data_IF_227275697395
#
_entry.id   IF_227275697395
#
_cell.length_a   1.000
_cell.length_b   1.000
_cell.length_c   1.000
_cell.angle_alpha   90.00
_cell.angle_beta   90.00
_cell.angle_gamma   90.00
#
_symmetry.space_group_name_H-M   'P 1'
#
loop_
_entity.id
_entity.type
_entity.pdbx_description
1 polymer ?
#
# COMPACT_ATOMS: atom_id res chain seq x y z
N UNK A 1 9.74 5.02 26.98
CA UNK A 1 9.83 3.97 26.06
C UNK A 1 9.20 3.00 26.44
N UNK A 2 8.94 2.17 25.70
CA UNK A 2 7.88 0.77 26.29
C UNK A 2 7.11 0.00 25.52
N UNK A 3 6.95 -0.90 26.13
CA UNK A 3 5.78 -2.05 25.14
C UNK A 3 4.07 -2.09 25.77
N UNK A 4 3.66 -1.68 24.81
CA UNK A 4 2.26 -2.02 25.35
C UNK A 4 1.01 -2.96 24.63
N UNK A 5 0.80 -3.24 25.05
CA UNK A 5 -0.08 -4.41 24.55
C UNK A 5 -1.99 -4.00 24.50
N UNK A 6 -2.89 -4.25 23.86
CA UNK A 6 -4.03 -3.95 23.61
C UNK A 6 -5.35 -4.93 23.29
N UNK A 7 -5.75 -5.46 24.18
CA UNK A 7 -7.10 -6.85 24.08
C UNK A 7 -8.42 -6.47 23.38
N UNK A 8 -9.12 -6.89 22.83
CA UNK A 8 -10.69 -6.55 22.63
C UNK A 8 -10.67 -6.09 21.40
N UNK A 9 -12.22 -6.56 20.86
CA UNK A 9 -12.46 -5.67 19.27
C UNK A 9 -13.37 -3.76 19.53
N UNK A 10 -13.18 -3.50 18.99
CA UNK A 10 -13.93 -2.34 18.68
C UNK A 10 -15.19 -2.02 17.99
N UNK A 11 -16.37 -2.01 18.63
CA UNK A 11 -17.35 -1.51 17.48
C UNK A 11 -17.42 -0.03 17.39
N UNK A 12 -17.93 0.31 16.54
CA UNK A 12 -18.56 1.70 16.96
C UNK A 12 -17.74 2.99 16.20
N UNK A 13 -17.47 3.77 16.84
CA UNK A 13 -16.80 5.40 16.43
C UNK A 13 -15.34 5.36 17.60
N UNK A 14 -14.35 5.06 17.31
CA UNK A 14 -13.62 5.42 17.62
C UNK A 14 -12.71 6.79 17.55
N UNK A 15 -11.88 8.00 18.76
CA UNK A 15 -11.06 8.80 18.29
C UNK A 15 -9.45 8.12 19.06
N UNK A 16 -8.49 8.37 18.69
CA UNK A 16 -7.61 8.21 19.56
C UNK A 16 -6.81 9.29 18.91
N UNK A 17 -6.39 9.82 20.04
CA UNK A 17 -5.19 11.33 19.97
C UNK A 17 -3.71 10.75 20.43
N UNK A 18 -2.65 11.22 20.39
CA UNK A 18 -0.92 11.21 20.86
C UNK A 18 -1.05 10.30 19.48
N UNK A 19 1.03 10.64 19.82
CA UNK A 19 2.00 9.50 19.49
C UNK A 19 2.71 8.55 20.11
N UNK A 20 2.71 7.32 19.20
CA UNK A 20 3.33 6.38 20.14
C UNK A 20 4.54 5.79 19.51
N UNK A 21 5.36 5.89 21.15
CA UNK A 21 6.99 5.79 21.03
C UNK A 21 6.85 4.31 21.55
N UNK A 22 7.85 2.89 20.69
CA UNK A 22 7.97 2.16 21.14
C UNK A 22 7.31 0.86 20.66
N UNK A 23 7.36 -0.35 20.86
CA UNK A 23 6.67 -1.41 20.47
C UNK A 23 4.95 -1.35 20.82
N UNK A 24 4.51 -1.75 20.30
CA UNK A 24 2.54 -1.95 20.34
C UNK A 24 2.31 -3.10 19.90
N UNK A 25 1.85 -4.36 20.83
CA UNK A 25 0.59 -5.17 19.85
C UNK A 25 -0.71 -4.66 19.94
N UNK A 26 -1.56 -5.29 19.23
CA UNK A 26 -3.18 -5.21 19.49
C UNK A 26 -3.68 -6.34 18.76
N UNK A 27 -4.85 -7.02 19.29
CA UNK A 27 -5.64 -8.09 19.38
C UNK A 27 -6.86 -7.62 19.33
N UNK A 28 -7.32 -7.84 18.43
CA UNK A 28 -8.98 -8.19 18.42
C UNK A 28 -9.35 -7.10 16.62
N UNK A 29 -10.83 -7.54 16.36
CA UNK A 29 -11.65 -6.78 14.80
C UNK A 29 -11.45 -5.22 15.66
N UNK A 30 -11.67 -4.70 14.27
CA UNK A 30 -11.89 -2.94 14.63
C UNK A 30 -13.36 -3.19 13.47
N UNK A 31 -14.96 -3.09 13.90
CA UNK A 31 -16.14 -2.61 13.20
C UNK A 31 -16.54 -1.24 13.08
N UNK A 32 -16.61 -0.09 12.57
CA UNK A 32 -16.65 0.50 12.36
C UNK A 32 -15.79 1.90 11.90
N UNK A 33 -16.00 2.95 12.54
CA UNK A 33 -15.02 4.26 12.22
C UNK A 33 -13.83 4.73 13.30
N UNK A 34 -12.95 4.28 12.81
CA UNK A 34 -11.59 4.91 13.55
C UNK A 34 -10.81 6.22 13.23
N UNK A 35 -10.98 7.07 13.64
CA UNK A 35 -10.34 8.21 13.82
C UNK A 35 -8.76 8.04 14.71
N UNK A 36 -7.63 8.49 13.97
CA UNK A 36 -6.20 7.94 14.35
C UNK A 36 -5.49 9.98 14.52
N UNK A 37 -5.23 10.23 15.10
CA UNK A 37 -4.33 11.16 15.23
C UNK A 37 -3.05 11.23 15.97
N UNK A 38 -1.32 11.62 15.38
CA UNK A 38 -0.66 11.48 16.12
C UNK A 38 0.28 10.47 15.08
N UNK A 39 1.47 10.90 15.56
CA UNK A 39 2.50 9.69 14.86
C UNK A 39 2.67 9.01 15.58
N UNK A 40 3.76 6.90 14.54
CA UNK A 40 3.72 6.23 15.19
C UNK A 40 5.52 5.70 15.15
N UNK A 41 6.10 6.14 16.15
CA UNK A 41 7.76 5.78 16.47
C UNK A 41 7.66 4.24 16.84
N UNK A 42 8.63 3.01 16.04
CA UNK A 42 8.46 2.08 16.63
C UNK A 42 7.98 0.98 15.68
N UNK A 43 7.81 -0.47 16.53
CA UNK A 43 7.38 -1.78 16.00
C UNK A 43 5.77 -1.38 16.07
N UNK A 44 4.90 -1.64 15.39
CA UNK A 44 4.02 -2.38 15.31
C UNK A 44 3.30 -3.70 15.12
N UNK A 45 2.47 -4.31 15.85
CA UNK A 45 1.57 -5.87 15.56
C UNK A 45 0.50 -5.80 15.92
N UNK A 46 -0.41 -6.05 14.70
CA UNK A 46 -2.41 -6.13 14.97
C UNK A 46 -2.79 -7.26 14.25
N UNK A 47 -2.91 -7.76 15.41
CA UNK A 47 -4.42 -9.04 15.15
C UNK A 47 -5.11 -8.85 15.06
N UNK A 48 -5.72 -8.96 13.59
CA UNK A 48 -7.37 -8.65 13.98
C UNK A 48 -7.97 -8.05 12.48
N UNK A 49 -9.21 -8.46 11.99
CA UNK A 49 -9.45 -7.64 10.86
C UNK A 49 -10.17 -6.42 11.14
N UNK A 50 -10.26 -5.61 9.70
CA UNK A 50 -10.71 -4.26 9.95
C UNK A 50 -12.10 -4.09 8.97
N UNK A 51 -13.32 -3.97 9.71
CA UNK A 51 -14.20 -3.69 8.78
C UNK A 51 -14.94 -2.17 8.91
N UNK A 52 -15.00 -1.12 8.17
CA UNK A 52 -15.86 0.40 7.96
C UNK A 52 -14.37 1.14 7.54
N UNK A 53 -14.32 2.61 8.51
CA UNK A 53 -13.78 3.63 7.47
C UNK A 53 -12.55 3.90 8.92
N UNK A 54 -11.02 3.49 7.96
CA UNK A 54 -10.00 4.64 9.32
C UNK A 54 -9.22 5.61 8.60
N UNK A 55 -9.37 6.84 9.38
CA UNK A 55 -8.70 8.04 9.17
C UNK A 55 -7.85 8.06 9.93
N UNK A 56 -6.62 8.50 9.31
CA UNK A 56 -5.29 8.56 10.04
C UNK A 56 -4.30 9.33 9.86
N UNK A 57 -4.19 10.42 10.66
CA UNK A 57 -3.37 11.49 10.60
C UNK A 57 -1.95 11.25 11.13
N UNK A 58 -0.90 11.80 11.05
CA UNK A 58 0.37 11.50 11.16
C UNK A 58 1.31 10.29 10.37
N UNK A 59 2.72 10.68 10.37
CA UNK A 59 3.81 10.00 9.89
C UNK A 59 4.04 8.29 10.86
N UNK A 60 4.62 7.36 10.18
CA UNK A 60 4.83 6.17 10.84
C UNK A 60 6.29 6.01 10.37
N UNK A 61 7.08 5.82 11.69
CA UNK A 61 8.60 5.05 11.33
C UNK A 61 8.95 4.53 12.34
N UNK A 62 9.03 2.97 11.48
CA UNK A 62 9.41 2.01 11.87
C UNK A 62 8.84 0.66 11.40
N UNK A 63 8.45 -0.57 11.91
CA UNK A 63 8.08 -1.49 11.26
C UNK A 63 6.72 -1.59 12.15
N UNK A 64 5.65 -2.54 10.86
CA UNK A 64 4.58 -2.62 11.24
C UNK A 64 4.42 -3.79 10.32
N UNK A 65 3.82 -4.93 11.49
CA UNK A 65 2.61 -6.02 11.09
C UNK A 65 1.45 -6.01 11.16
N UNK A 66 0.94 -6.52 9.86
CA UNK A 66 -0.64 -6.60 10.03
C UNK A 66 -1.25 -8.31 9.82
N UNK A 67 -2.14 -9.00 10.81
CA UNK A 67 -2.71 -9.89 10.23
C UNK A 67 -3.80 -9.80 10.47
N UNK A 68 -4.64 -10.04 9.81
CA UNK A 68 -6.09 -9.89 9.14
C UNK A 68 -6.60 -9.21 7.68
N UNK A 69 -7.98 -9.30 7.34
CA UNK A 69 -8.42 -9.11 6.07
C UNK A 69 -9.00 -7.54 6.39
N UNK A 70 -8.68 -6.55 5.52
CA UNK A 70 -9.20 -5.00 5.05
C UNK A 70 -10.43 -5.19 5.15
N UNK A 71 -11.54 -4.28 5.17
CA UNK A 71 -12.70 -4.50 4.27
C UNK A 71 -13.39 -2.90 4.40
N UNK A 72 -13.15 -2.21 3.73
CA UNK A 72 -13.63 -0.61 4.22
C UNK A 72 -12.95 0.52 3.45
N UNK A 73 -13.21 1.39 3.38
CA UNK A 73 -12.20 3.01 3.11
C UNK A 73 -11.02 2.98 4.11
N UNK A 74 -9.96 3.29 3.68
CA UNK A 74 -9.16 3.89 4.56
C UNK A 74 -8.01 5.23 4.08
N UNK A 75 -8.38 6.46 4.86
CA UNK A 75 -7.36 7.19 4.89
C UNK A 75 -6.47 7.57 5.85
N UNK A 76 -5.20 8.12 4.98
CA UNK A 76 -4.25 8.09 5.55
C UNK A 76 -3.38 9.41 4.89
N UNK A 77 -2.95 10.09 5.91
CA UNK A 77 -2.10 11.62 5.66
C UNK A 77 -0.74 11.20 6.46
N UNK A 78 -0.06 11.89 5.93
CA UNK A 78 1.55 11.54 6.54
C UNK A 78 2.69 10.91 5.58
N UNK A 79 3.66 11.21 6.33
CA UNK A 79 4.50 10.46 5.50
C UNK A 79 4.64 8.74 6.19
N UNK A 80 5.15 7.82 5.83
CA UNK A 80 5.37 6.57 6.17
C UNK A 80 7.31 6.19 5.78
N UNK A 81 7.88 5.69 6.84
CA UNK A 81 9.11 5.01 6.69
C UNK A 81 9.47 4.19 7.59
N UNK A 82 9.87 2.99 6.51
CA UNK A 82 10.25 2.03 7.42
C UNK A 82 9.55 0.62 6.82
N UNK A 83 9.13 -0.24 7.48
CA UNK A 83 9.03 -2.32 6.95
C UNK A 83 7.48 -2.16 7.25
N UNK A 84 6.65 -2.75 6.11
CA UNK A 84 5.61 -2.91 6.57
C UNK A 84 5.07 -4.73 5.89
N UNK A 85 4.78 -5.29 6.80
CA UNK A 85 4.15 -7.21 6.55
C UNK A 85 2.96 -6.57 6.53
N UNK A 86 1.89 -6.99 5.64
CA UNK A 86 0.83 -7.50 5.98
C UNK A 86 0.30 -8.82 5.22
N UNK A 87 -0.51 -9.59 5.88
CA UNK A 87 -1.27 -10.88 5.85
C UNK A 87 -2.68 -10.81 5.88
N UNK A 88 -3.19 -11.55 4.56
CA UNK A 88 -4.66 -10.89 4.38
C UNK A 88 -4.83 -10.51 3.37
N UNK A 89 -6.08 -10.35 3.13
CA UNK A 89 -6.98 -9.85 1.84
C UNK A 89 -7.16 -8.71 1.85
N UNK A 90 -7.27 -7.79 1.31
CA UNK A 90 -8.27 -5.81 1.54
C UNK A 90 -8.74 -6.01 0.36
N UNK A 91 -10.55 -5.72 0.44
CA UNK A 91 -11.23 -5.06 -0.22
C UNK A 91 -11.35 -3.56 -0.12
N UNK A 92 -11.49 -3.09 -0.75
CA UNK A 92 -12.22 -1.47 -0.85
C UNK A 92 -10.86 -0.67 -0.93
N UNK A 93 -11.29 1.08 -0.17
CA UNK A 93 -10.65 2.47 -1.16
C UNK A 93 -9.38 2.59 -0.32
N UNK A 94 -8.65 2.68 -0.68
CA UNK A 94 -7.50 3.41 0.04
C UNK A 94 -7.15 5.11 -0.65
N UNK A 95 -7.34 5.75 0.61
CA UNK A 95 -6.16 6.95 -0.02
C UNK A 95 -5.14 7.33 0.93
N UNK A 96 -4.10 7.91 0.54
CA UNK A 96 -2.66 8.42 1.46
C UNK A 96 -2.06 9.30 0.79
N UNK A 97 -2.00 10.18 1.24
CA UNK A 97 -1.16 11.68 1.14
C UNK A 97 0.20 11.61 1.84
N UNK A 98 0.94 12.00 1.06
CA UNK A 98 1.92 11.85 1.79
C UNK A 98 3.49 11.02 1.31
N UNK A 99 4.81 11.41 1.33
CA UNK A 99 5.43 10.44 0.91
C UNK A 99 5.68 9.05 1.37
N UNK A 100 6.32 7.69 0.74
CA UNK A 100 6.33 6.51 1.79
C UNK A 100 8.25 6.06 1.17
N UNK A 101 8.83 5.78 2.28
CA UNK A 101 9.72 5.37 1.54
C UNK A 101 10.12 3.93 2.47
N UNK A 102 10.53 3.03 1.95
CA UNK A 102 11.16 1.30 2.71
C UNK A 102 10.12 0.13 1.46
N UNK A 103 10.07 -0.91 2.88
CA UNK A 103 9.99 -1.89 2.34
C UNK A 103 8.58 -2.24 2.57
N UNK A 104 7.85 -3.06 0.93
CA UNK A 104 6.16 -3.26 1.75
C UNK A 104 5.99 -4.98 1.56
N UNK A 105 5.99 -5.63 2.33
CA UNK A 105 5.17 -6.98 2.01
C UNK A 105 3.87 -7.05 2.37
N UNK A 106 3.26 -7.76 1.08
CA UNK A 106 2.31 -8.20 1.15
C UNK A 106 1.61 -9.67 0.76
N UNK A 107 0.96 -10.02 1.57
CA UNK A 107 0.55 -11.69 1.01
C UNK A 107 -0.99 -11.52 1.00
N UNK A 108 -1.95 -11.67 0.35
CA UNK A 108 -3.40 -12.02 0.24
C UNK A 108 -3.98 -11.42 -0.94
N UNK A 109 -4.68 -11.82 -1.42
CA UNK A 109 -5.51 -10.92 -2.65
C UNK A 109 -5.85 -9.10 -2.17
N UNK A 110 -5.54 -8.24 -3.36
CA UNK A 110 -6.18 -6.94 -3.02
C UNK A 110 -7.26 -6.48 -4.38
N UNK A 111 -8.40 -6.56 -3.61
CA UNK A 111 -9.60 -5.94 -4.61
C UNK A 111 -10.12 -4.33 -4.13
N UNK A 112 -10.13 -3.23 -5.04
CA UNK A 112 -10.92 -1.95 -5.29
C UNK A 112 -9.47 -1.05 -5.50
N UNK A 113 -9.90 0.54 -4.90
CA UNK A 113 -9.11 1.25 -5.78
C UNK A 113 -8.06 2.23 -4.78
N UNK A 114 -7.31 2.19 -5.32
CA UNK A 114 -6.16 3.26 -4.97
C UNK A 114 -5.48 4.40 -5.11
N UNK A 115 -5.96 5.41 -4.14
CA UNK A 115 -5.55 6.79 -4.95
C UNK A 115 -4.16 6.89 -3.93
N UNK A 116 -3.34 7.18 -4.46
CA UNK A 116 -1.75 8.06 -3.81
C UNK A 116 -1.30 9.14 -4.28
N UNK A 117 -0.91 10.07 -3.52
CA UNK A 117 -0.13 11.45 -3.10
C UNK A 117 0.90 11.42 -2.28
N UNK A 118 1.99 12.00 -3.47
CA UNK A 118 3.22 12.08 -2.99
C UNK A 118 4.16 10.83 -3.31
N UNK A 119 5.49 11.33 -3.30
CA UNK A 119 6.96 10.43 -4.07
C UNK A 119 6.88 9.40 -3.42
N UNK A 120 6.85 7.70 -4.01
CA UNK A 120 7.54 6.35 -3.23
C UNK A 120 8.74 6.08 -3.93
N UNK A 121 9.60 6.09 -2.82
CA UNK A 121 10.89 5.06 -2.89
C UNK A 121 10.97 4.06 -2.21
N UNK A 122 11.00 2.87 -2.81
CA UNK A 122 11.74 1.75 -2.26
C UNK A 122 11.09 0.51 -2.77
N UNK A 123 11.19 -0.62 -2.06
CA UNK A 123 10.73 -2.50 -2.30
C UNK A 123 9.51 -2.62 -2.21
N UNK A 124 9.04 -3.20 -2.93
CA UNK A 124 7.09 -4.12 -2.45
C UNK A 124 7.34 -5.00 -3.50
N UNK A 125 6.91 -6.15 -2.54
CA UNK A 125 6.67 -7.31 -3.02
C UNK A 125 5.01 -7.84 -2.70
N UNK A 126 4.40 -8.14 -3.34
CA UNK A 126 3.42 -8.80 -3.57
C UNK A 126 2.83 -10.02 -4.29
N UNK A 127 2.29 -10.88 -3.15
CA UNK A 127 1.64 -12.50 -3.09
C UNK A 127 0.22 -12.38 -3.17
N UNK A 128 -0.41 -12.53 -4.16
CA UNK A 128 -1.57 -13.07 -4.40
C UNK A 128 -1.87 -12.33 -5.78
N UNK A 129 -3.77 -12.14 -6.09
CA UNK A 129 -4.40 -11.62 -7.13
C UNK A 129 -4.44 -10.23 -6.79
N UNK A 130 -4.54 -9.30 -7.57
CA UNK A 130 -5.22 -8.11 -7.65
C UNK A 130 -5.44 -7.79 -8.27
N UNK A 131 -6.35 -6.93 -8.21
CA UNK A 131 -8.42 -6.42 -9.43
C UNK A 131 -8.59 -5.04 -8.81
N UNK A 132 -8.45 -4.25 -9.95
CA UNK A 132 -9.06 -2.53 -9.30
C UNK A 132 -7.94 -1.53 -10.02
N UNK A 133 -8.31 -0.28 -9.33
CA UNK A 133 -8.01 0.81 -10.38
C UNK A 133 -6.81 1.54 -9.57
N UNK A 134 -5.59 1.95 -9.54
CA UNK A 134 -4.62 2.62 -9.00
C UNK A 134 -4.60 4.10 -9.81
N UNK A 135 -4.53 5.10 -8.43
CA UNK A 135 -4.14 6.42 -9.38
C UNK A 135 -2.93 6.76 -8.21
N UNK A 136 -1.88 7.14 -8.73
CA UNK A 136 -0.62 7.84 -8.43
C UNK A 136 -0.52 9.26 -8.64
N UNK A 137 -0.07 10.18 -8.07
CA UNK A 137 0.32 11.65 -8.27
C UNK A 137 2.03 11.25 -7.14
N UNK A 138 2.93 12.15 -7.94
CA UNK A 138 4.12 11.92 -7.54
C UNK A 138 4.64 10.78 -8.07
N UNK A 139 6.64 11.38 -7.97
CA UNK A 139 7.65 10.32 -8.79
C UNK A 139 7.22 9.17 -7.93
N UNK A 140 7.41 7.40 -8.39
CA UNK A 140 8.18 6.77 -7.73
C UNK A 140 9.36 6.42 -8.70
N UNK A 141 10.34 5.79 -6.97
CA UNK A 141 11.34 4.68 -7.22
C UNK A 141 11.54 3.44 -6.50
N UNK A 142 12.16 2.32 -7.40
CA UNK A 142 12.62 1.61 -6.63
C UNK A 142 12.03 0.01 -7.50
N UNK A 143 12.10 -0.96 -6.68
CA UNK A 143 11.71 -2.27 -7.17
C UNK A 143 10.58 -2.85 -6.95
N UNK A 144 9.45 -3.79 -7.76
CA UNK A 144 8.43 -4.07 -7.27
C UNK A 144 8.44 -5.85 -8.18
N UNK A 145 8.20 -6.58 -7.01
CA UNK A 145 7.92 -7.83 -7.32
C UNK A 145 6.64 -8.62 -7.51
N UNK A 146 5.90 -9.28 -7.93
CA UNK A 146 4.37 -9.79 -8.20
C UNK A 146 4.24 -10.82 -8.40
N UNK A 147 3.80 -11.59 -7.42
CA UNK A 147 3.30 -12.75 -7.48
C UNK A 147 1.75 -13.37 -7.86
N UNK A 148 1.38 -13.64 -8.71
CA UNK A 148 -0.06 -13.99 -9.43
C UNK A 148 -0.50 -12.71 -9.99
N UNK A 149 -2.01 -13.37 -10.71
CA UNK A 149 -2.52 -12.30 -11.92
C UNK A 149 -2.99 -11.11 -11.35
N UNK A 150 -2.70 -9.84 -12.47
CA UNK A 150 -3.49 -8.98 -11.85
C UNK A 150 -4.20 -7.94 -13.09
N UNK A 151 -5.48 -7.81 -12.79
CA UNK A 151 -6.56 -6.56 -13.45
C UNK A 151 -6.49 -5.38 -13.02
N UNK A 152 -6.59 -4.66 -13.83
CA UNK A 152 -7.28 -3.39 -13.52
C UNK A 152 -6.59 -1.89 -14.34
N UNK A 153 -7.14 -1.25 -13.95
CA UNK A 153 -6.29 0.25 -15.06
C UNK A 153 -5.15 1.20 -13.86
N UNK A 154 -4.30 1.95 -14.27
CA UNK A 154 -3.08 2.41 -13.86
C UNK A 154 -3.05 3.65 -14.01
N UNK A 155 -3.14 4.56 -13.28
CA UNK A 155 -3.28 5.91 -13.47
C UNK A 155 -1.63 6.45 -12.66
N UNK A 156 -0.60 7.14 -13.53
CA UNK A 156 0.76 7.77 -13.22
C UNK A 156 1.04 9.03 -13.74
N UNK A 157 1.01 10.03 -12.54
CA UNK A 157 1.58 11.31 -12.84
C UNK A 157 2.68 11.37 -12.28
N UNK A 158 3.86 11.75 -12.90
CA UNK A 158 5.41 12.00 -12.68
C UNK A 158 6.24 11.10 -12.86
N UNK A 159 7.51 11.35 -12.57
CA UNK A 159 8.32 10.45 -13.41
C UNK A 159 8.49 8.94 -12.64
N UNK A 160 8.92 8.10 -12.87
CA UNK A 160 8.96 6.50 -12.73
C UNK A 160 10.25 6.15 -13.03
N UNK A 161 11.05 5.97 -12.19
CA UNK A 161 12.28 4.87 -11.85
C UNK A 161 12.44 3.60 -11.73
N UNK A 162 12.89 2.43 -12.01
CA UNK A 162 13.34 1.52 -11.54
C UNK A 162 12.98 0.24 -11.97
N UNK A 163 12.82 -1.34 -11.13
CA UNK A 163 12.56 -2.52 -12.18
C UNK A 163 11.44 -3.04 -11.69
N UNK A 164 10.49 -3.84 -12.67
CA UNK A 164 9.45 -4.55 -11.61
C UNK A 164 9.34 -6.07 -13.00
N UNK A 165 9.83 -7.34 -11.63
CA UNK A 165 8.92 -8.43 -11.92
C UNK A 165 7.80 -8.59 -11.43
N UNK A 166 7.20 -9.35 -12.88
CA UNK A 166 5.70 -10.14 -12.58
C UNK A 166 5.56 -11.81 -13.28
N UNK A 167 5.31 -12.27 -12.18
CA UNK A 167 4.96 -13.56 -12.34
C UNK A 167 3.25 -13.99 -12.22
N UNK A 168 3.05 -14.32 -13.36
CA UNK A 168 1.77 -14.77 -13.67
C UNK A 168 0.67 -13.58 -14.23
N UNK A 169 -0.47 -13.58 -15.54
CA UNK A 169 -1.14 -13.58 -16.25
C UNK A 169 -1.41 -11.67 -15.96
N UNK A 170 -1.11 -10.47 -16.46
CA UNK A 170 -1.84 -9.24 -16.76
C UNK A 170 -2.84 -9.08 -17.66
N UNK A 171 -4.02 -8.48 -17.22
CA UNK A 171 -4.81 -7.36 -17.71
C UNK A 171 -5.34 -6.50 -17.31
N UNK A 172 -5.23 -5.26 -18.58
CA UNK A 172 -5.93 -4.24 -18.60
C UNK A 172 -4.71 -2.90 -18.89
N UNK A 173 -4.92 -1.32 -18.19
CA UNK A 173 -4.93 -0.34 -18.91
C UNK A 173 -4.02 0.28 -18.03
N UNK A 174 -2.89 1.06 -18.27
CA UNK A 174 -1.77 1.77 -17.99
C UNK A 174 -1.46 3.38 -18.79
N UNK A 175 -2.40 4.09 -17.90
CA UNK A 175 -1.95 5.42 -18.53
C UNK A 175 -0.54 6.33 -18.09
N UNK A 176 0.37 7.23 -18.65
CA UNK A 176 1.46 7.14 -17.87
C UNK A 176 1.82 8.69 -18.44
N UNK A 177 1.97 10.15 -17.50
CA UNK A 177 2.72 11.18 -17.51
C UNK A 177 3.87 11.53 -17.05
N UNK A 178 4.81 11.70 -17.66
CA UNK A 178 6.12 11.44 -17.11
C UNK A 178 6.98 11.05 -17.48
N UNK A 179 8.07 11.30 -17.22
CA UNK A 179 9.41 10.36 -17.71
C UNK A 179 9.66 8.89 -17.39
N UNK A 180 10.19 8.07 -17.74
CA UNK A 180 9.67 6.59 -17.54
C UNK A 180 11.57 6.41 -17.81
N UNK A 181 11.82 5.72 -16.60
CA UNK A 181 13.32 4.85 -16.28
C UNK A 181 13.31 3.45 -15.91
N UNK A 182 13.36 2.11 -16.80
CA UNK A 182 13.57 1.43 -15.99
C UNK A 182 12.99 0.04 -16.79
N UNK A 183 13.43 -1.79 -16.23
CA UNK A 183 13.43 -3.13 -16.55
C UNK A 183 12.00 -3.29 -16.37
N UNK A 184 11.30 -4.28 -17.36
CA UNK A 184 10.16 -5.13 -16.94
C UNK A 184 10.52 -6.35 -17.28
N UNK A 185 10.56 -7.39 -16.67
CA UNK A 185 10.60 -8.79 -16.97
C UNK A 185 9.38 -9.59 -16.33
N UNK A 186 8.64 -10.44 -17.51
CA UNK A 186 7.42 -10.86 -17.29
C UNK A 186 7.48 -12.28 -17.39
N UNK A 187 6.60 -13.07 -16.61
CA UNK A 187 6.35 -14.26 -16.64
C UNK A 187 5.08 -14.57 -16.85
N UNK A 188 4.89 -15.40 -17.86
CA UNK A 188 2.65 -15.59 -18.00
C UNK A 188 2.51 -14.15 -18.83
N UNK A 189 1.17 -14.40 -19.27
CA UNK A 189 0.34 -13.71 -20.53
C UNK A 189 0.06 -12.31 -20.26
N UNK A 190 0.27 -11.33 -21.07
CA UNK A 190 -0.58 -10.02 -21.03
C UNK A 190 -1.54 -9.84 -21.66
N UNK A 191 -2.45 -9.16 -21.44
CA UNK A 191 -3.24 -8.67 -22.64
C UNK A 191 -3.80 -7.48 -21.97
N UNK A 192 -3.51 -5.66 -22.64
CA UNK A 192 -3.90 -4.84 -22.50
C UNK A 192 -2.75 -3.67 -22.89
N UNK A 193 -3.42 -2.13 -23.11
CA UNK A 193 -2.59 -1.12 -23.19
C UNK A 193 -2.03 -0.12 -22.44
N UNK A 194 -1.46 0.59 -22.91
CA UNK A 194 -0.34 1.44 -22.26
C UNK A 194 0.06 2.64 -23.09
N UNK A 195 -0.75 3.68 -22.59
CA UNK A 195 -0.29 5.13 -23.03
C UNK A 195 0.68 5.47 -22.41
N UNK A 196 1.37 6.62 -22.73
CA UNK A 196 2.58 7.14 -22.29
C UNK A 196 2.38 8.84 -22.88
N UNK A 197 2.80 9.52 -21.94
CA UNK A 197 2.65 10.66 -22.41
C UNK A 197 4.33 11.71 -21.49
N UNK A 198 5.46 10.94 -22.72
CA UNK A 198 7.20 12.16 -21.87
C UNK A 198 8.06 11.25 -22.11
N UNK A 199 9.27 10.71 -21.67
CA UNK A 199 10.33 10.31 -22.64
C UNK A 199 10.42 9.00 -21.90
N UNK A 200 10.95 7.98 -22.52
CA UNK A 200 10.93 6.51 -22.42
C UNK A 200 12.19 5.79 -22.20
N UNK A 201 13.02 5.56 -21.25
CA UNK A 201 14.35 4.71 -21.78
C UNK A 201 14.23 3.22 -20.47
N UNK A 202 14.36 2.34 -21.45
CA UNK A 202 14.31 1.17 -20.85
C UNK A 202 14.05 -0.33 -21.80
N UNK A 203 14.11 -1.69 -21.37
CA UNK A 203 13.57 -2.75 -21.68
C UNK A 203 12.43 -3.14 -21.09
N UNK A 204 11.70 -4.10 -21.97
CA UNK A 204 11.07 -5.35 -21.36
C UNK A 204 11.18 -6.70 -21.91
N UNK A 205 11.22 -7.42 -21.30
CA UNK A 205 11.51 -8.93 -20.96
C UNK A 205 10.04 -9.89 -20.74
#
# INVERSE_FOLDING_TARGET
RGTTHRFGGTRGTTHRFGGTRGTTHRFGGTRGTTHRFGGTRGTTHRFGGTRGTTHRFGGTRGTTHRFGGTRGTTHRFGGTRGTTHRFGGTRGTTHRFGGTRGTTHRFGGTRGTTHRFGGTRGTTHRFGGTRGTTHRFGGTRGTTHRFGGTRGTTHRFGGTRGTTHRFGGTRGTTHRFGGTRGTTHRFGGTRGTTHRFGGTRGTTH
#
